data_IF_449198737767
#
_entry.id   IF_449198737767
#
_cell.length_a   1.000
_cell.length_b   1.000
_cell.length_c   1.000
_cell.angle_alpha   90.00
_cell.angle_beta   90.00
_cell.angle_gamma   90.00
#
_symmetry.space_group_name_H-M   'P 1'
#
loop_
_entity.id
_entity.type
_entity.pdbx_description
1 polymer ?
#
# COMPACT_ATOMS: atom_id res chain seq x y z
N UNK A 1 -12.60 -16.80 6.32
CA UNK A 1 -10.97 -15.63 6.11
C UNK A 1 -11.16 -14.78 5.01
N UNK A 2 -10.54 -13.61 5.15
CA UNK A 2 -10.88 -12.72 4.27
C UNK A 2 -9.24 -12.61 3.64
N UNK A 3 -9.63 -12.70 2.15
CA UNK A 3 -8.15 -12.68 1.28
C UNK A 3 -8.30 -11.16 0.99
N UNK A 4 -6.75 -10.82 0.41
CA UNK A 4 -6.74 -9.71 0.06
C UNK A 4 -6.36 -10.00 -1.49
N UNK A 5 -6.61 -8.96 -2.20
CA UNK A 5 -6.31 -8.67 -4.07
C UNK A 5 -5.20 -9.22 -4.50
N UNK A 6 -4.69 -10.17 -4.93
CA UNK A 6 -3.63 -9.99 -5.86
C UNK A 6 -3.28 -9.12 -6.95
N UNK A 7 -4.12 -8.54 -6.89
CA UNK A 7 -3.96 -7.13 -7.86
C UNK A 7 -4.01 -5.59 -7.16
N UNK A 8 -3.14 -5.17 -7.29
CA UNK A 8 -3.11 -4.24 -6.48
C UNK A 8 -2.69 -2.57 -7.01
N UNK A 9 -2.65 -1.73 -6.49
CA UNK A 9 -2.19 -0.14 -7.16
C UNK A 9 -1.05 0.78 -5.93
N UNK A 10 -0.34 0.88 -6.77
CA UNK A 10 1.04 1.09 -5.69
C UNK A 10 1.28 2.57 -5.52
N UNK A 11 1.39 3.47 -4.31
CA UNK A 11 1.99 4.07 -4.20
C UNK A 11 3.98 3.77 -3.48
N UNK A 12 4.49 4.60 -4.36
CA UNK A 12 5.91 4.41 -3.78
C UNK A 12 6.37 5.31 -2.87
N UNK A 13 7.10 5.34 -2.41
CA UNK A 13 7.51 6.26 -0.96
C UNK A 13 9.09 6.28 -1.25
N UNK A 14 9.66 7.55 -0.35
CA UNK A 14 10.87 7.95 -0.50
C UNK A 14 11.25 7.44 1.14
N UNK A 15 11.99 7.02 1.23
CA UNK A 15 13.01 7.24 2.95
C UNK A 15 12.25 6.79 4.00
N UNK A 16 10.66 5.82 3.40
CA UNK A 16 10.05 5.42 4.73
C UNK A 16 9.97 4.37 4.69
N UNK A 17 10.15 3.75 6.02
CA UNK A 17 10.11 2.10 5.86
C UNK A 17 8.45 1.75 7.04
N UNK A 18 7.50 1.40 6.22
CA UNK A 18 6.06 0.83 6.51
C UNK A 18 6.19 -0.88 7.05
N UNK A 19 5.25 -0.40 8.43
CA UNK A 19 5.25 -2.09 8.66
C UNK A 19 3.68 -2.15 8.95
N UNK A 20 3.07 -3.62 8.78
CA UNK A 20 1.84 -3.97 9.47
C UNK A 20 1.40 -3.42 10.64
N UNK A 21 0.04 -2.99 10.79
CA UNK A 21 -0.30 -2.22 11.75
C UNK A 21 0.00 -1.42 12.48
N UNK A 22 1.14 -0.56 11.93
CA UNK A 22 0.83 1.18 12.10
C UNK A 22 0.24 1.97 11.01
N UNK A 23 -0.09 3.08 11.43
CA UNK A 23 -0.73 4.29 10.57
C UNK A 23 0.57 5.05 10.17
N UNK A 24 -0.16 5.28 8.61
CA UNK A 24 0.89 6.33 8.05
C UNK A 24 0.10 7.56 7.13
N UNK A 25 -0.01 8.72 7.52
CA UNK A 25 -0.44 10.24 6.85
C UNK A 25 -0.17 10.47 5.92
N UNK A 26 -0.79 10.77 4.83
CA UNK A 26 0.16 10.76 3.73
C UNK A 26 -0.86 11.88 3.19
N UNK A 27 -0.03 12.99 2.36
CA UNK A 27 -0.77 14.20 2.15
C UNK A 27 -0.51 14.24 0.55
N UNK A 28 -1.90 14.04 -0.52
CA UNK A 28 -1.45 13.57 -1.83
C UNK A 28 -2.29 14.59 -2.40
N UNK A 29 -1.46 15.11 -3.56
CA UNK A 29 -1.28 16.10 -4.74
C UNK A 29 -0.64 16.06 -5.63
N UNK A 30 -0.18 14.85 -6.29
CA UNK A 30 0.15 14.60 -7.71
C UNK A 30 -1.22 14.08 -8.22
N UNK A 31 -1.29 14.58 -9.23
CA UNK A 31 -2.58 13.72 -10.28
C UNK A 31 -2.50 12.38 -10.01
N UNK A 32 -1.58 11.89 -10.34
CA UNK A 32 -1.55 10.36 -10.30
C UNK A 32 -2.05 9.72 -9.08
N UNK A 33 -1.65 10.46 -8.13
CA UNK A 33 -2.22 9.53 -7.08
C UNK A 33 -3.76 10.43 -6.44
N UNK A 34 -3.74 11.15 -6.41
CA UNK A 34 -5.10 11.90 -6.63
C UNK A 34 -6.03 10.36 -7.41
N UNK A 35 -6.20 10.03 -8.41
CA UNK A 35 -6.63 9.39 -9.27
C UNK A 35 -6.28 8.39 -8.35
N UNK A 36 -5.25 7.68 -8.45
CA UNK A 36 -5.00 6.40 -7.39
C UNK A 36 -6.00 6.57 -5.87
N UNK A 37 -6.05 7.31 -5.13
CA UNK A 37 -6.72 7.21 -4.39
C UNK A 37 -8.64 7.54 -4.65
N UNK A 38 -8.97 8.17 -4.94
CA UNK A 38 -10.35 8.24 -6.33
C UNK A 38 -10.46 6.80 -6.73
N UNK A 39 -10.15 6.46 -7.29
CA UNK A 39 -10.69 4.80 -7.90
C UNK A 39 -10.31 4.31 -6.57
N UNK A 40 -9.47 3.95 -5.68
CA UNK A 40 -9.08 2.98 -4.40
C UNK A 40 -9.91 2.95 -3.73
N UNK A 41 -10.99 4.42 -3.45
CA UNK A 41 -12.06 4.46 -2.96
C UNK A 41 -13.46 3.91 -3.34
N UNK A 42 -13.74 3.99 -4.39
CA UNK A 42 -14.50 2.95 -5.38
C UNK A 42 -14.24 1.60 -5.26
N UNK A 43 -13.39 0.98 -4.72
CA UNK A 43 -13.12 -0.35 -4.80
C UNK A 43 -13.11 -1.03 -3.18
N UNK A 44 -11.99 -1.58 -2.77
CA UNK A 44 -11.87 -1.64 -1.41
C UNK A 44 -10.76 -1.06 -0.50
N UNK A 45 -10.00 -0.26 -0.72
CA UNK A 45 -10.13 1.46 -0.15
C UNK A 45 -8.36 0.63 0.29
N UNK A 46 -7.53 -0.54 -0.49
CA UNK A 46 -6.50 -0.95 -0.54
C UNK A 46 -5.14 -0.55 -1.13
N UNK A 47 -4.47 -0.05 -0.88
CA UNK A 47 -3.20 0.74 -1.40
C UNK A 47 -1.60 0.00 -1.08
N UNK A 48 -0.77 -0.38 -2.26
CA UNK A 48 0.39 -0.67 -1.67
C UNK A 48 1.35 -0.26 -1.68
N UNK A 49 1.61 0.19 -0.55
CA UNK A 49 3.35 1.35 -0.18
C UNK A 49 4.11 0.34 -0.16
N UNK A 50 4.70 0.93 -1.25
CA UNK A 50 6.25 0.65 -1.68
C UNK A 50 7.30 1.89 -1.43
N UNK A 51 8.61 1.40 -0.32
CA UNK A 51 10.11 2.31 -1.36
C UNK A 51 10.37 2.42 -2.44
N UNK A 52 10.93 3.54 -2.91
CA UNK A 52 10.98 3.43 -3.93
C UNK A 52 12.61 3.60 -4.17
N UNK A 53 13.32 2.98 -5.00
CA UNK A 53 14.99 2.96 -4.88
C UNK A 53 15.57 4.09 -4.99
N UNK A 54 16.90 4.36 -5.02
CA UNK A 54 17.38 6.17 -4.80
C UNK A 54 16.97 7.07 -6.44
N UNK A 55 17.57 6.23 -7.35
CA UNK A 55 16.98 6.56 -8.47
C UNK A 55 15.95 5.84 -9.40
N UNK A 56 15.56 6.60 -10.66
CA UNK A 56 14.59 6.24 -11.80
C UNK A 56 13.08 5.86 -10.92
N UNK A 57 12.55 4.72 -11.86
CA UNK A 57 11.42 4.13 -11.29
C UNK A 57 11.47 3.17 -10.48
N UNK A 58 12.52 2.12 -10.00
CA UNK A 58 12.98 1.36 -9.35
C UNK A 58 12.41 1.53 -8.45
N UNK A 59 11.89 0.31 -7.68
CA UNK A 59 11.10 -0.08 -6.34
C UNK A 59 11.67 -1.15 -5.94
N UNK A 60 11.49 -1.32 -4.60
CA UNK A 60 11.93 -2.77 -3.75
C UNK A 60 10.99 -3.07 -4.25
N UNK A 61 11.22 -5.32 -3.74
CA UNK A 61 10.13 -5.96 -4.51
C UNK A 61 9.42 -6.09 -2.99
N UNK A 62 9.39 -5.95 -2.06
CA UNK A 62 8.72 -6.07 -0.45
C UNK A 62 8.01 -4.84 -0.30
N UNK A 63 6.80 -4.76 -0.14
CA UNK A 63 6.14 -3.33 0.49
C UNK A 63 4.93 -3.77 1.34
N UNK A 64 4.05 -2.97 2.02
CA UNK A 64 3.13 -3.07 2.72
C UNK A 64 2.01 -2.82 2.36
N UNK A 65 0.97 -3.81 2.53
CA UNK A 65 -0.48 -3.48 1.93
C UNK A 65 -1.55 -2.31 3.32
N UNK A 66 -1.59 -0.77 2.78
CA UNK A 66 -2.36 -0.17 3.55
C UNK A 66 -4.30 -0.61 3.48
N UNK A 67 -4.86 0.00 4.48
CA UNK A 67 -6.42 0.56 3.46
C UNK A 67 -6.16 1.71 4.45
N UNK A 68 -7.22 2.49 3.65
CA UNK A 68 -7.81 3.92 3.84
C UNK A 68 -8.66 4.00 4.98
N UNK A 69 -7.89 4.33 5.85
CA UNK A 69 -9.04 4.09 7.44
C UNK A 69 -9.60 5.43 7.47
N UNK A 70 -9.23 6.62 6.90
CA UNK A 70 -9.51 8.08 7.23
C UNK A 70 -9.22 9.03 5.64
N UNK A 71 -10.18 9.53 5.58
CA UNK A 71 -9.54 10.72 4.42
C UNK A 71 -10.30 11.72 4.10
N UNK A 72 -9.93 13.07 4.07
CA UNK A 72 -10.27 14.62 4.18
C UNK A 72 -9.55 14.91 2.98
N UNK A 73 -10.60 15.26 2.24
CA UNK A 73 -10.57 16.28 0.81
C UNK A 73 -10.46 17.80 1.11
N UNK A 74 -9.60 18.59 1.32
CA UNK A 74 -9.27 20.17 1.25
C UNK A 74 -9.82 20.30 -0.27
N UNK A 75 -10.23 22.10 0.22
CA UNK A 75 -10.97 23.09 -0.52
C UNK A 75 -9.40 23.15 -1.91
N UNK A 76 -8.50 23.38 -1.83
CA UNK A 76 -7.10 23.10 -2.46
C UNK A 76 -7.19 22.34 -3.67
N UNK A 77 -7.66 21.28 -3.62
CA UNK A 77 -7.66 20.12 -4.12
C UNK A 77 -6.55 19.14 -3.55
N UNK A 78 -6.02 18.77 -2.35
CA UNK A 78 -5.36 18.28 -1.99
C UNK A 78 -6.61 17.02 -1.30
N UNK A 79 -6.07 16.08 -1.20
CA UNK A 79 -6.24 15.21 0.05
C UNK A 79 -5.28 14.27 0.79
N UNK A 80 -6.21 14.40 2.43
CA UNK A 80 -5.03 13.44 3.28
C UNK A 80 -5.55 12.51 3.79
N UNK A 81 -5.09 11.32 3.45
CA UNK A 81 -5.65 10.19 4.09
C UNK A 81 -4.69 9.41 4.69
N UNK A 82 -5.14 8.42 5.83
CA UNK A 82 -4.46 8.01 6.83
C UNK A 82 -4.53 6.27 6.32
N UNK A 83 -3.46 5.77 6.04
CA UNK A 83 -3.27 4.48 5.77
C UNK A 83 -2.62 3.03 6.94
N UNK A 84 -3.84 2.53 7.10
CA UNK A 84 -3.12 1.40 8.02
C UNK A 84 -2.56 0.07 7.25
N UNK A 85 -1.57 0.29 7.76
CA UNK A 85 -0.55 -1.49 7.43
C UNK A 85 -1.76 -2.64 7.54
N UNK A 86 -1.49 -3.37 6.82
CA UNK A 86 -2.71 -4.54 7.12
C UNK A 86 -0.95 -5.78 7.07
N UNK A 87 -0.59 -5.98 6.06
CA UNK A 87 -0.02 -7.02 5.80
C UNK A 87 1.18 -6.96 4.69
N UNK A 88 2.66 -7.40 4.51
CA UNK A 88 3.62 -6.90 3.60
C UNK A 88 3.21 -7.94 2.49
N UNK A 89 3.55 -7.30 0.96
CA UNK A 89 3.49 -8.42 0.00
C UNK A 89 4.92 -8.24 -0.50
N UNK A 90 4.78 -9.15 -1.51
CA UNK A 90 5.87 -9.30 -2.39
C UNK A 90 5.57 -8.58 -4.28
N UNK A 91 6.18 -8.13 -4.62
CA UNK A 91 6.06 -7.88 -6.35
C UNK A 91 5.79 -9.04 -6.97
N UNK A 92 5.33 -9.54 -7.63
CA UNK A 92 5.46 -10.49 -8.67
C UNK A 92 5.64 -9.98 -10.26
N UNK A 93 4.92 -8.90 -10.05
CA UNK A 93 4.84 -8.26 -12.37
C UNK A 93 4.40 -6.93 -12.67
N UNK A 94 4.62 -6.20 -12.82
CA UNK A 94 4.05 -4.79 -13.40
C UNK A 94 3.03 -5.07 -14.24
N UNK A 95 1.89 -4.46 -14.33
CA UNK A 95 0.65 -5.03 -14.75
C UNK A 95 0.30 -3.23 -15.77
N UNK A 96 0.16 -4.00 -17.22
CA UNK A 96 0.11 -3.01 -18.27
C UNK A 96 -1.16 -1.81 -17.96
N UNK A 97 -0.90 -0.60 -17.94
CA UNK A 97 -2.65 -0.13 -17.52
C UNK A 97 -2.44 1.36 -18.52
N UNK A 98 -3.76 2.44 -18.50
CA UNK A 98 -3.80 3.62 -19.25
C UNK A 98 -3.81 4.26 -18.25
N UNK A 99 -3.47 3.77 -17.06
CA UNK A 99 -3.68 4.87 -15.71
C UNK A 99 -2.21 5.65 -15.18
N UNK A 100 -2.67 6.70 -14.44
CA UNK A 100 -1.02 7.52 -14.40
C UNK A 100 0.08 6.92 -13.55
N UNK A 101 -0.98 5.98 -12.56
CA UNK A 101 -0.25 5.23 -11.96
C UNK A 101 -0.18 3.89 -11.96
N UNK A 102 0.67 3.50 -11.11
CA UNK A 102 1.10 2.16 -11.48
C UNK A 102 0.16 0.77 -10.83
N UNK A 103 0.14 -0.24 -11.35
CA UNK A 103 -0.77 -1.29 -10.56
C UNK A 103 0.26 -2.47 -10.81
N UNK A 104 0.48 -3.73 -9.68
CA UNK A 104 1.20 -5.43 -9.66
C UNK A 104 0.57 -5.82 -9.46
N UNK A 105 0.58 -7.53 -9.74
CA UNK A 105 0.60 -8.31 -9.25
C UNK A 105 1.37 -9.19 -8.17
N UNK A 106 1.06 -9.22 -7.21
CA UNK A 106 1.37 -9.75 -5.83
C UNK A 106 0.88 -10.91 -5.00
N UNK A 107 1.89 -11.31 -4.10
CA UNK A 107 1.82 -12.04 -3.45
C UNK A 107 2.15 -11.85 -1.76
N UNK A 108 1.32 -12.69 -1.16
CA UNK A 108 1.39 -12.23 0.15
C UNK A 108 1.94 -13.30 0.95
N UNK A 109 2.18 -14.97 0.49
CA UNK A 109 2.45 -15.95 0.59
C UNK A 109 3.44 -16.03 1.48
N UNK A 110 3.86 -15.10 1.40
CA UNK A 110 5.64 -15.51 2.94
C UNK A 110 5.45 -14.98 3.95
N UNK A 111 3.98 -13.86 3.93
CA UNK A 111 3.18 -12.86 4.86
C UNK A 111 2.37 -13.41 5.92
N UNK A 112 1.76 -14.48 6.39
CA UNK A 112 1.33 -15.21 7.07
C UNK A 112 0.59 -14.68 8.25
N UNK A 113 1.91 -14.80 8.83
CA UNK A 113 2.28 -14.51 10.10
C UNK A 113 1.83 -12.92 10.70
N UNK A 114 1.85 -11.90 9.53
CA UNK A 114 1.35 -10.65 9.84
C UNK A 114 0.12 -10.11 9.67
N UNK A 115 -0.65 -11.18 9.41
CA UNK A 115 -2.29 -11.35 9.97
C UNK A 115 -2.49 -12.16 10.48
N UNK A 116 -2.02 -12.85 11.65
CA UNK A 116 -1.86 -13.23 12.88
C UNK A 116 -1.82 -12.42 14.18
N UNK A 117 -2.61 -12.74 15.37
CA UNK A 117 -2.08 -11.59 16.65
C UNK A 117 -1.12 -11.80 16.84
N UNK A 118 -0.71 -10.04 17.79
CA UNK A 118 0.22 -10.19 17.79
C UNK A 118 0.92 -10.74 19.19
N UNK A 119 0.06 -11.16 19.95
CA UNK A 119 0.86 -12.16 20.61
C UNK A 119 0.98 -14.00 19.80
N UNK A 120 0.20 -13.95 19.18
CA UNK A 120 1.04 -15.59 18.17
C UNK A 120 2.36 -15.16 17.25
N UNK A 121 2.24 -13.70 16.95
CA UNK A 121 3.66 -13.38 16.01
C UNK A 121 4.98 -13.78 17.33
N UNK A 122 4.62 -13.25 18.04
CA UNK A 122 5.85 -12.88 19.42
C UNK A 122 5.77 -14.72 19.38
N UNK A 123 5.33 -15.57 19.83
CA UNK A 123 5.25 -16.82 20.06
C UNK A 123 5.92 -17.35 18.85
N UNK A 124 5.92 -17.19 17.68
CA UNK A 124 6.45 -17.93 16.82
C UNK A 124 7.70 -17.40 15.90
N UNK A 125 8.46 -16.45 17.39
CA UNK A 125 9.96 -16.04 16.78
C UNK A 125 10.91 -16.64 17.93
N UNK A 126 10.57 -17.10 18.86
CA UNK A 126 11.18 -17.95 19.68
C UNK A 126 10.76 -20.13 19.17
#
# INVERSE_FOLDING_TARGET
MKSFPDQIPIFPLNGVIYFPKTNLPLNIFEKRYLDLVNDTMQKEKLIGMIQSKKEGNDIYKVGCLGKISDLQKNDDGRILINLTGLTRFEILEEIKNAKLYREFRVTYQNFDLDLKPFSENVKSET
#
